data_IF_209636260348
#
_entry.id   IF_209636260348
#
_cell.length_a   1.000
_cell.length_b   1.000
_cell.length_c   1.000
_cell.angle_alpha   90.00
_cell.angle_beta   90.00
_cell.angle_gamma   90.00
#
_symmetry.space_group_name_H-M   'P 1'
#
loop_
_entity.id
_entity.type
_entity.pdbx_description
1 polymer ?
#
# COMPACT_ATOMS: atom_id res chain seq x y z
N UNK A 1 -14.34 10.05 21.14
CA UNK A 1 -13.90 9.46 20.05
C UNK A 1 -14.71 9.67 19.01
N UNK A 2 -13.50 10.26 17.75
CA UNK A 2 -13.94 10.78 16.44
C UNK A 2 -13.74 9.77 15.17
N UNK A 3 -14.85 9.83 14.32
CA UNK A 3 -14.41 8.94 13.33
C UNK A 3 -13.86 9.45 11.73
N UNK A 4 -13.10 8.97 11.33
CA UNK A 4 -12.37 9.85 10.10
C UNK A 4 -12.76 8.56 9.11
N UNK A 5 -13.05 8.78 7.85
CA UNK A 5 -13.70 8.18 6.51
C UNK A 5 -11.49 7.87 6.14
N UNK A 6 -11.27 7.15 5.58
CA UNK A 6 -10.43 6.44 4.92
C UNK A 6 -10.83 6.57 3.31
N UNK A 7 -10.28 7.31 2.53
CA UNK A 7 -10.54 6.92 0.56
C UNK A 7 -10.16 6.08 -0.07
N UNK A 8 -10.83 5.00 -0.41
CA UNK A 8 -9.93 4.06 -0.82
C UNK A 8 -10.22 4.08 -2.10
N UNK A 9 -9.22 3.37 -2.66
CA UNK A 9 -8.98 3.77 -4.74
C UNK A 9 -10.04 2.90 -4.96
N UNK A 10 -10.71 2.04 -4.90
CA UNK A 10 -11.81 1.23 -5.50
C UNK A 10 -12.73 1.00 -4.58
N UNK A 11 -14.01 1.69 -4.43
CA UNK A 11 -14.91 1.57 -3.16
C UNK A 11 -16.46 0.29 -3.86
N UNK A 12 -16.36 -0.31 -5.15
CA UNK A 12 -16.85 -1.30 -6.05
C UNK A 12 -15.81 -2.01 -6.34
N UNK A 13 -16.33 -3.61 -5.61
CA UNK A 13 -15.17 -4.30 -5.75
C UNK A 13 -15.87 -5.88 -6.32
N UNK A 14 -15.79 -6.33 -7.10
CA UNK A 14 -16.04 -8.25 -8.06
C UNK A 14 -15.22 -8.60 -7.05
N UNK A 15 -15.78 -9.62 -5.96
CA UNK A 15 -15.14 -10.71 -5.14
C UNK A 15 -15.22 -11.90 -6.11
N UNK A 16 -14.45 -12.04 -6.99
CA UNK A 16 -14.46 -13.56 -7.69
C UNK A 16 -12.77 -14.35 -7.24
N UNK A 17 -11.94 -13.56 -7.15
CA UNK A 17 -11.10 -13.92 -6.22
C UNK A 17 -10.58 -12.66 -4.99
N UNK A 18 -9.39 -13.05 -4.38
CA UNK A 18 -9.19 -12.17 -3.10
C UNK A 18 -8.86 -10.66 -3.64
N UNK A 19 -9.00 -9.24 -3.29
CA UNK A 19 -9.38 -8.63 -3.18
C UNK A 19 -8.64 -7.60 -2.61
N UNK A 20 -7.63 -6.99 -2.89
CA UNK A 20 -6.78 -5.70 -2.26
C UNK A 20 -7.17 -4.61 -2.09
N UNK A 21 -7.30 -3.82 -1.05
CA UNK A 21 -8.08 -3.22 -0.85
C UNK A 21 -6.79 -1.93 -0.30
N UNK A 22 -7.02 -0.78 -1.17
CA UNK A 22 -5.83 0.27 -0.92
C UNK A 22 -6.41 1.52 -0.69
N UNK A 23 -5.74 1.93 0.49
CA UNK A 23 -6.25 3.50 0.70
C UNK A 23 -5.16 4.29 0.36
N UNK A 24 -4.57 5.70 -0.21
CA UNK A 24 -3.57 5.86 -0.66
C UNK A 24 -3.16 7.13 0.48
N UNK A 25 -2.15 7.10 0.81
CA UNK A 25 -1.26 8.06 1.86
C UNK A 25 -1.42 9.65 1.32
N UNK A 26 -2.44 10.12 1.00
CA UNK A 26 -2.48 11.76 0.17
C UNK A 26 -2.69 12.24 1.15
N UNK A 27 -2.23 13.69 0.89
CA UNK A 27 -2.46 15.07 1.69
C UNK A 27 -4.32 15.05 1.52
N UNK A 28 -4.23 15.22 2.89
CA UNK A 28 -5.75 14.83 3.75
C UNK A 28 -6.25 13.84 4.14
N UNK A 29 -5.73 12.54 4.18
CA UNK A 29 -5.47 11.53 5.06
C UNK A 29 -4.83 11.48 6.37
N UNK A 30 -5.63 11.05 7.53
CA UNK A 30 -5.30 11.56 8.93
C UNK A 30 -4.21 10.22 9.04
N UNK A 31 -3.56 9.52 8.24
CA UNK A 31 -2.71 8.73 8.38
C UNK A 31 -0.70 9.19 7.35
N UNK A 32 -1.52 10.52 7.13
CA UNK A 32 -0.44 11.12 5.65
C UNK A 32 1.00 11.59 6.05
N UNK A 33 0.92 11.72 7.86
CA UNK A 33 2.13 12.28 8.52
C UNK A 33 2.77 11.49 9.27
N UNK A 34 2.59 10.33 8.95
CA UNK A 34 2.67 9.02 10.00
C UNK A 34 3.41 8.63 9.51
N UNK A 35 5.28 8.28 10.31
CA UNK A 35 5.99 7.98 9.74
C UNK A 35 5.92 6.07 10.54
N UNK A 36 7.20 5.52 10.16
CA UNK A 36 7.23 3.57 10.71
C UNK A 36 7.28 3.68 12.00
N UNK A 37 7.79 4.43 12.87
CA UNK A 37 8.60 4.93 14.27
C UNK A 37 6.71 5.22 15.11
N UNK A 38 6.32 6.35 14.05
CA UNK A 38 5.22 7.33 14.80
C UNK A 38 4.23 5.91 14.94
N UNK A 39 4.08 5.37 13.68
CA UNK A 39 2.94 4.47 14.16
C UNK A 39 2.66 3.41 14.93
N UNK A 40 3.92 3.06 15.72
CA UNK A 40 4.20 2.54 16.56
C UNK A 40 3.42 3.01 18.04
N UNK A 41 3.46 4.14 17.81
CA UNK A 41 3.00 4.76 19.55
C UNK A 41 1.92 5.22 19.65
N UNK A 42 0.96 5.40 18.18
CA UNK A 42 -0.67 6.19 18.52
C UNK A 42 -1.17 5.18 18.42
N UNK A 43 -2.24 5.54 18.73
CA UNK A 43 -3.87 5.27 19.65
C UNK A 43 -4.98 5.40 18.52
N UNK A 44 -5.37 4.40 17.43
CA UNK A 44 -6.25 4.36 16.76
C UNK A 44 -6.68 2.80 16.14
N UNK A 45 -7.58 2.87 15.86
CA UNK A 45 -8.29 1.20 15.33
C UNK A 45 -9.01 1.67 14.11
N UNK A 46 -8.29 0.75 13.27
CA UNK A 46 -8.90 1.05 11.53
C UNK A 46 -10.02 0.12 11.74
N UNK A 47 -11.30 0.54 11.13
CA UNK A 47 -12.41 -0.34 11.16
C UNK A 47 -12.74 -0.46 9.81
N UNK A 48 -12.61 -1.75 9.05
CA UNK A 48 -13.38 -2.17 7.85
C UNK A 48 -13.93 -3.01 7.78
N UNK A 49 -15.36 -2.02 7.66
CA UNK A 49 -16.87 -2.75 6.58
C UNK A 49 -16.96 -2.70 5.49
N UNK A 50 -17.43 -4.42 5.24
CA UNK A 50 -17.62 -4.61 3.62
C UNK A 50 -19.02 -5.26 3.60
N UNK A 51 -19.64 -4.71 2.53
CA UNK A 51 -21.32 -4.73 2.65
C UNK A 51 -21.51 -5.67 1.28
N UNK A 52 -22.71 -6.08 1.06
CA UNK A 52 -22.67 -7.03 -0.43
C UNK A 52 -23.88 -7.43 -0.05
N UNK A 53 -24.46 -7.68 -1.49
CA UNK A 53 -25.84 -8.05 -1.70
C UNK A 53 -25.71 -9.91 -2.15
N UNK A 54 -26.10 -10.55 -0.92
CA UNK A 54 -26.17 -12.45 -1.37
C UNK A 54 -26.59 -12.63 -2.68
N UNK A 55 -25.88 -13.30 -3.78
CA UNK A 55 -26.19 -13.65 -4.70
C UNK A 55 -27.74 -15.08 -5.04
N UNK A 56 -28.10 -15.86 -3.89
CA UNK A 56 -28.55 -16.43 -3.92
C UNK A 56 -30.07 -16.16 -3.02
N UNK A 57 -29.59 -14.93 -1.68
CA UNK A 57 -30.75 -14.29 -1.21
C UNK A 57 -31.09 -13.38 -1.42
N UNK A 58 -30.84 -12.51 -2.26
CA UNK A 58 -31.16 -11.00 -2.60
C UNK A 58 -31.11 -10.31 -1.06
N UNK A 59 -30.32 -10.48 -0.76
CA UNK A 59 -30.07 -9.71 1.01
C UNK A 59 -28.44 -9.07 1.24
N UNK A 60 -29.28 -8.34 2.04
CA UNK A 60 -27.57 -7.07 1.69
C UNK A 60 -27.00 -7.88 3.45
N UNK A 61 -25.78 -8.17 3.14
CA UNK A 61 -25.10 -8.91 4.14
C UNK A 61 -24.04 -7.57 4.18
N UNK A 62 -23.34 -7.36 5.82
CA UNK A 62 -22.07 -6.39 6.43
C UNK A 62 -21.20 -7.11 7.31
N UNK A 63 -20.28 -7.66 6.74
CA UNK A 63 -19.15 -8.00 7.31
C UNK A 63 -18.30 -6.98 7.85
N UNK A 64 -17.48 -6.84 9.40
CA UNK A 64 -17.08 -5.72 9.94
C UNK A 64 -15.69 -6.41 10.84
N UNK A 65 -14.72 -5.80 10.21
CA UNK A 65 -13.28 -6.05 11.55
C UNK A 65 -12.68 -4.98 11.16
N UNK A 66 -11.14 -4.97 12.24
CA UNK A 66 -10.62 -3.79 12.88
C UNK A 66 -9.62 -4.43 12.65
N UNK A 67 -8.21 -3.62 12.63
CA UNK A 67 -6.70 -3.65 12.64
C UNK A 67 -6.35 -2.40 13.79
N UNK A 68 -5.20 -2.53 14.60
CA UNK A 68 -4.50 -2.40 15.63
C UNK A 68 -3.18 -1.45 14.84
N UNK A 69 -2.33 -0.66 15.85
CA UNK A 69 -1.69 -0.24 14.29
C UNK A 69 -0.77 -1.52 14.94
N UNK A 70 -0.64 -2.30 16.04
CA UNK A 70 0.47 -3.23 15.45
C UNK A 70 0.34 -4.47 14.85
N UNK A 71 -1.31 -4.23 14.27
CA UNK A 71 -1.47 -5.24 12.72
C UNK A 71 -1.27 -4.89 11.68
N UNK A 72 -0.41 -3.24 11.79
CA UNK A 72 -0.27 -3.21 10.20
C UNK A 72 1.21 -2.97 10.10
N UNK A 73 1.65 -4.24 9.20
CA UNK A 73 2.80 -4.64 8.71
C UNK A 73 3.78 -3.18 7.63
N UNK A 74 4.62 -2.23 8.24
CA UNK A 74 5.10 -1.31 7.11
C UNK A 74 6.13 -2.20 6.46
N UNK A 75 6.16 -1.84 5.40
CA UNK A 75 7.18 -2.14 4.23
C UNK A 75 7.22 -3.84 4.11
N UNK A 76 5.89 -4.18 4.04
CA UNK A 76 5.49 -5.46 3.93
C UNK A 76 4.25 -5.91 2.61
N UNK A 77 4.60 -6.16 1.48
CA UNK A 77 3.27 -6.45 0.51
C UNK A 77 3.01 -7.95 1.07
N UNK A 78 1.42 -8.08 0.73
CA UNK A 78 0.91 -9.29 0.40
C UNK A 78 1.85 -10.46 -0.64
N UNK A 79 1.74 -11.72 -0.74
CA UNK A 79 2.27 -12.63 -1.66
C UNK A 79 1.31 -12.59 -3.09
N UNK A 80 1.50 -13.21 -4.02
CA UNK A 80 0.71 -13.50 -5.08
C UNK A 80 0.41 -14.82 -5.14
N UNK A 81 -0.92 -14.76 -4.78
CA UNK A 81 -1.80 -15.97 -4.80
C UNK A 81 -1.84 -16.28 -6.11
N UNK A 82 -2.24 -15.87 -7.14
CA UNK A 82 -2.59 -16.09 -8.39
C UNK A 82 -1.62 -16.92 -8.97
N UNK A 83 -1.60 -18.20 -9.66
CA UNK A 83 -1.23 -18.58 -10.53
C UNK A 83 -1.68 -18.82 -12.04
N UNK A 84 -1.34 -18.39 -12.77
CA UNK A 84 -1.73 -18.46 -14.30
C UNK A 84 -1.40 -19.39 -15.05
N UNK A 85 -1.76 -20.60 -15.00
CA UNK A 85 -2.21 -21.95 -15.92
C UNK A 85 -2.46 -21.75 -17.02
N UNK A 86 -2.23 -22.26 -18.25
CA UNK A 86 -2.38 -22.57 -20.04
C UNK A 86 -3.85 -22.51 -19.91
N UNK A 87 -4.82 -23.33 -19.23
CA UNK A 87 -6.27 -22.99 -19.81
C UNK A 87 -7.18 -22.33 -17.92
N UNK A 88 -6.36 -22.59 -17.11
CA UNK A 88 -6.88 -21.92 -15.92
C UNK A 88 -6.03 -20.76 -14.81
N UNK A 89 -6.94 -20.69 -13.64
CA UNK A 89 -6.58 -19.70 -13.25
C UNK A 89 -5.99 -20.48 -11.31
N UNK A 90 -5.34 -20.61 -10.88
CA UNK A 90 -5.05 -21.36 -9.59
C UNK A 90 -4.81 -20.24 -8.43
N UNK A 91 -5.66 -19.91 -7.14
CA UNK A 91 -5.58 -19.62 -6.53
C UNK A 91 -5.17 -20.18 -5.44
N UNK A 92 -3.93 -19.92 -4.37
CA UNK A 92 -3.54 -20.44 -3.30
C UNK A 92 -3.44 -20.06 -2.14
N UNK A 93 -4.68 -20.23 -1.30
CA UNK A 93 -5.19 -19.94 -0.25
C UNK A 93 -4.48 -19.83 1.19
N UNK A 94 -3.43 -20.33 0.96
CA UNK A 94 -2.31 -20.91 1.91
C UNK A 94 -1.60 -19.63 2.11
N UNK A 95 -1.61 -18.82 0.87
CA UNK A 95 -0.79 -17.55 0.93
C UNK A 95 -1.56 -16.24 1.16
N UNK A 96 -2.88 -16.37 1.61
CA UNK A 96 -3.76 -15.42 1.45
C UNK A 96 -3.33 -14.75 3.31
N UNK A 97 -2.70 -14.85 4.18
CA UNK A 97 -2.18 -14.00 4.96
C UNK A 97 -0.45 -13.92 5.13
N UNK A 98 0.00 -14.31 3.85
CA UNK A 98 1.27 -14.91 3.80
C UNK A 98 1.93 -13.37 3.22
N UNK A 99 3.13 -12.41 3.71
CA UNK A 99 3.55 -11.23 3.11
C UNK A 99 4.98 -11.55 2.84
N UNK A 100 5.97 -10.61 2.52
CA UNK A 100 6.80 -10.34 2.20
C UNK A 100 7.48 -8.71 2.32
N UNK A 101 8.65 -8.97 2.82
CA UNK A 101 9.67 -7.48 2.72
C UNK A 101 9.77 -6.83 1.25
N UNK A 102 9.45 -5.67 1.50
CA UNK A 102 9.65 -4.86 0.57
C UNK A 102 10.54 -3.77 0.24
N UNK A 103 11.86 -3.23 -0.15
CA UNK A 103 12.18 -1.55 0.55
C UNK A 103 11.22 -0.59 0.45
N UNK A 104 11.38 0.18 1.06
CA UNK A 104 10.45 1.34 1.44
C UNK A 104 11.03 2.30 2.54
N UNK A 105 11.02 3.86 1.74
CA UNK A 105 11.12 4.50 3.01
C UNK A 105 11.26 4.56 4.31
N UNK A 106 11.84 5.08 4.99
CA UNK A 106 11.31 5.11 6.53
C UNK A 106 10.74 6.54 6.92
N UNK A 107 10.12 6.75 6.03
CA UNK A 107 10.20 8.26 6.19
C UNK A 107 8.18 8.41 6.00
N UNK A 108 7.54 8.90 6.42
CA UNK A 108 6.27 9.57 6.36
C UNK A 108 5.81 9.70 4.76
N UNK A 109 4.47 9.44 4.16
CA UNK A 109 4.24 10.23 3.04
C UNK A 109 4.31 11.27 2.87
N UNK A 110 3.82 12.18 3.89
CA UNK A 110 3.95 14.12 3.49
C UNK A 110 5.80 13.89 3.61
N UNK A 111 6.70 13.55 4.17
CA UNK A 111 7.69 13.83 4.16
C UNK A 111 8.85 13.15 3.15
N UNK A 112 7.92 12.05 2.84
CA UNK A 112 8.50 11.53 1.36
C UNK A 112 7.95 12.53 0.36
N UNK A 113 7.07 12.92 0.10
CA UNK A 113 6.70 14.00 -0.97
C UNK A 113 6.77 15.77 -1.05
N UNK A 114 7.21 15.97 0.11
CA UNK A 114 8.44 17.01 0.15
C UNK A 114 9.73 16.80 -0.12
N UNK A 115 10.58 15.95 0.01
CA UNK A 115 11.65 15.56 -0.60
C UNK A 115 11.26 15.80 -2.00
N UNK A 116 10.43 15.04 -2.50
CA UNK A 116 10.26 14.52 -4.16
C UNK A 116 9.75 16.33 -5.08
N UNK A 117 9.28 17.28 -4.13
CA UNK A 117 9.44 18.54 -4.87
C UNK A 117 10.64 19.02 -4.99
N UNK A 118 10.71 19.69 -6.78
CA UNK A 118 12.00 20.16 -7.04
C UNK A 118 11.73 21.63 -6.07
N UNK A 119 12.45 22.15 -5.40
CA UNK A 119 13.25 23.52 -5.37
C UNK A 119 13.58 24.30 -5.96
N UNK A 120 11.86 24.86 -6.68
CA UNK A 120 11.92 25.77 -7.71
C UNK A 120 12.83 27.20 -7.48
N UNK A 121 14.10 27.32 -7.03
CA UNK A 121 14.77 28.83 -7.01
C UNK A 121 15.68 28.44 -5.82
N UNK A 122 16.52 28.04 -6.37
CA UNK A 122 17.81 28.01 -6.04
C UNK A 122 19.29 28.43 -6.83
N UNK A 123 19.97 28.60 -7.44
CA UNK A 123 21.00 28.86 -8.15
C UNK A 123 21.87 27.78 -7.90
N UNK A 124 22.49 27.42 -9.08
CA UNK A 124 23.75 26.28 -9.23
C UNK A 124 24.75 25.80 -7.71
N UNK A 125 25.34 24.78 -7.59
CA UNK A 125 26.08 23.93 -7.35
C UNK A 125 25.44 22.47 -7.57
N UNK A 126 25.77 21.76 -8.31
CA UNK A 126 26.52 20.64 -7.90
C UNK A 126 25.75 19.04 -7.05
N UNK A 127 25.50 17.92 -7.26
CA UNK A 127 24.57 17.33 -6.89
C UNK A 127 26.07 16.27 -5.96
N UNK A 128 25.73 16.64 -4.71
CA UNK A 128 26.42 15.88 -3.08
C UNK A 128 25.54 14.82 -3.63
N UNK A 129 26.33 13.60 -3.87
CA UNK A 129 25.55 12.12 -3.47
C UNK A 129 25.83 11.76 -1.97
N UNK A 130 25.08 11.67 -1.27
CA UNK A 130 24.71 11.15 -0.35
C UNK A 130 25.18 9.95 -0.02
N UNK A 131 26.36 9.85 0.20
CA UNK A 131 26.51 7.75 0.47
C UNK A 131 26.64 7.39 2.15
N UNK A 132 25.03 6.97 1.75
CA UNK A 132 24.77 5.77 3.13
C UNK A 132 25.87 4.80 2.86
N UNK A 133 26.72 4.47 3.58
CA UNK A 133 27.48 3.61 3.38
C UNK A 133 27.43 2.75 4.84
N UNK A 134 26.69 1.38 5.09
CA UNK A 134 26.81 0.45 5.98
C UNK A 134 26.47 -0.92 5.33
N UNK A 135 27.26 -1.45 5.31
CA UNK A 135 27.58 -3.26 5.04
C UNK A 135 26.92 -3.89 4.09
N UNK A 136 27.95 -4.07 3.35
CA UNK A 136 28.40 -5.50 2.39
C UNK A 136 27.79 -5.64 1.21
N UNK A 137 26.73 -5.11 0.40
CA UNK A 137 26.05 -4.99 -0.94
C UNK A 137 25.41 -3.48 -1.56
N UNK A 138 26.48 -3.60 -2.54
CA UNK A 138 26.15 -2.89 -3.69
C UNK A 138 25.12 -3.16 -4.51
N UNK A 139 23.39 -2.37 -4.12
CA UNK A 139 22.86 -2.16 -5.48
C UNK A 139 23.22 -1.21 -6.55
N UNK A 140 23.22 -1.32 -7.45
CA UNK A 140 23.38 0.27 -8.68
C UNK A 140 21.79 -0.11 -9.13
N UNK A 141 21.08 1.30 -8.47
CA UNK A 141 19.78 1.52 -9.33
C UNK A 141 20.00 2.15 -10.68
N UNK A 142 19.49 1.19 -11.61
CA UNK A 142 19.52 1.62 -12.86
C UNK A 142 17.89 2.20 -13.20
N UNK A 143 18.12 3.27 -13.70
CA UNK A 143 17.12 4.39 -14.20
C UNK A 143 15.76 3.89 -15.18
N UNK A 144 15.90 2.96 -15.50
CA UNK A 144 15.26 2.72 -16.73
C UNK A 144 13.84 1.09 -16.62
N UNK A 145 12.81 1.73 -15.57
CA UNK A 145 11.70 0.84 -15.68
C UNK A 145 10.53 2.22 -15.28
N UNK A 146 10.62 2.92 -15.98
CA UNK A 146 9.33 4.07 -16.33
C UNK A 146 8.77 3.22 -17.79
N UNK A 147 7.24 3.15 -17.71
CA UNK A 147 7.12 2.60 -18.95
C UNK A 147 6.31 1.64 -18.99
N UNK A 148 6.39 0.25 -18.43
CA UNK A 148 5.35 -1.22 -18.74
C UNK A 148 4.62 -1.27 -18.37
N UNK A 149 4.13 -0.84 -17.26
CA UNK A 149 3.08 -1.57 -16.01
C UNK A 149 1.66 -0.98 -16.51
N UNK A 150 1.40 0.13 -17.45
CA UNK A 150 0.12 0.77 -17.62
C UNK A 150 -1.10 -0.21 -18.95
N UNK A 151 -0.42 -1.39 -19.45
CA UNK A 151 -1.12 -1.74 -20.37
C UNK A 151 -2.12 -3.23 -19.66
N UNK A 152 -1.94 -3.20 -18.11
CA UNK A 152 -2.77 -4.54 -17.74
C UNK A 152 -3.49 -3.91 -16.93
N UNK A 153 -4.93 -3.21 -16.50
CA UNK A 153 -5.77 -4.27 -16.70
C UNK A 153 -7.20 -3.35 -17.12
N UNK A 154 -7.69 -3.25 -18.14
CA UNK A 154 -8.79 -2.64 -18.59
C UNK A 154 -9.61 -4.23 -18.24
N UNK A 155 -10.39 -4.30 -17.38
CA UNK A 155 -11.77 -5.44 -17.24
C UNK A 155 -12.02 -5.62 -15.73
#
# INVERSE_FOLDING_TARGET
MSYQDLEIQNRDIVLATPATIIHKLEPGSPLYGLGPDDLLEEEFELVVSFTYTGDSTGMLHQTRTSYTPADIRWGQRFRDMIKVGKKHYKVDYALFNETTWVPVPTLSAEEYDRGRRPVEGSDSRSPLTSSIKRNGYTCRVNSDVTEEVLHQTRL
#
